data_IF_301146658498
#
_entry.id   IF_301146658498
#
_cell.length_a   1.000
_cell.length_b   1.000
_cell.length_c   1.000
_cell.angle_alpha   90.00
_cell.angle_beta   90.00
_cell.angle_gamma   90.00
#
_symmetry.space_group_name_H-M   'P 1'
#
loop_
_entity.id
_entity.type
_entity.pdbx_description
1 polymer ?
#
# COMPACT_ATOMS: atom_id res chain seq x y z
N UNK A 1 6.30 4.16 7.70
CA UNK A 1 5.95 2.67 7.56
C UNK A 1 6.72 2.21 6.65
N UNK A 2 7.70 0.95 7.03
CA UNK A 2 8.65 0.42 5.91
C UNK A 2 7.95 -0.67 5.01
N UNK A 3 6.31 -0.88 5.15
CA UNK A 3 5.91 -2.22 4.65
C UNK A 3 5.07 -1.48 3.76
N UNK A 4 4.82 -2.46 3.01
CA UNK A 4 3.14 -2.81 1.82
C UNK A 4 2.79 -3.92 2.32
N UNK A 5 1.61 -3.99 1.84
CA UNK A 5 0.71 -4.65 1.92
C UNK A 5 -0.27 -5.44 1.19
N UNK A 6 -0.61 -6.32 0.61
CA UNK A 6 -1.37 -6.81 -0.53
C UNK A 6 -2.57 -7.25 0.08
N UNK A 7 -3.56 -7.25 -0.42
CA UNK A 7 -4.80 -8.03 0.28
C UNK A 7 -5.21 -9.03 -1.04
N UNK A 8 -5.16 -10.40 -0.28
CA UNK A 8 -5.22 -11.26 -0.92
C UNK A 8 -6.69 -11.74 -0.92
N UNK A 9 -7.40 -11.53 0.25
CA UNK A 9 -8.55 -12.05 0.82
C UNK A 9 -8.99 -10.98 2.14
N UNK A 10 -10.80 -10.69 2.15
CA UNK A 10 -10.95 -9.41 2.96
C UNK A 10 -11.45 -8.54 2.93
N UNK A 11 -11.68 -7.99 3.49
CA UNK A 11 -12.40 -5.74 3.47
C UNK A 11 -11.58 -5.09 4.58
N UNK A 12 -11.01 -4.38 4.28
CA UNK A 12 -10.03 -3.29 4.91
C UNK A 12 -10.64 -2.03 4.81
N UNK A 13 -10.94 -1.12 6.07
CA UNK A 13 -11.04 0.01 6.01
C UNK A 13 -10.18 0.87 6.32
N UNK A 14 -9.75 2.11 5.43
CA UNK A 14 -9.00 2.95 5.39
C UNK A 14 -9.60 4.61 5.73
N UNK A 15 -8.79 4.52 7.12
CA UNK A 15 -9.51 5.84 8.12
C UNK A 15 -8.12 7.15 7.71
N UNK A 16 -8.89 8.23 6.77
CA UNK A 16 -8.08 9.32 6.71
C UNK A 16 -8.64 10.24 8.16
N UNK A 17 -8.33 11.21 7.92
CA UNK A 17 -8.11 11.98 9.67
C UNK A 17 -9.60 13.26 8.61
N UNK A 18 -10.22 13.15 7.40
CA UNK A 18 -10.35 13.95 7.15
C UNK A 18 -12.05 13.21 6.69
N UNK A 19 -12.37 12.03 7.40
CA UNK A 19 -13.90 11.88 7.15
C UNK A 19 -13.84 10.83 5.70
N UNK A 20 -12.77 10.65 5.22
CA UNK A 20 -12.86 9.67 3.90
C UNK A 20 -12.45 8.04 4.46
N UNK A 21 -13.72 7.57 4.48
CA UNK A 21 -13.36 6.13 4.61
C UNK A 21 -13.33 5.56 3.50
N UNK A 22 -12.40 4.77 3.11
CA UNK A 22 -11.76 4.22 1.70
C UNK A 22 -12.17 2.16 2.01
N UNK A 23 -12.70 1.76 1.46
CA UNK A 23 -13.06 0.39 1.71
C UNK A 23 -12.38 -0.33 0.22
N UNK A 24 -11.21 -1.10 1.22
CA UNK A 24 -10.19 -1.86 -0.02
C UNK A 24 -10.82 -3.41 0.04
N UNK A 25 -10.67 -4.05 -1.49
CA UNK A 25 -11.53 -5.10 -1.08
C UNK A 25 -10.39 -6.39 -1.64
N UNK A 26 -10.64 -7.43 -1.79
CA UNK A 26 -9.14 -8.83 -2.58
C UNK A 26 -8.69 -7.88 -3.90
N UNK A 27 -7.77 -8.16 -4.10
CA UNK A 27 -6.57 -7.16 -5.12
C UNK A 27 -6.05 -6.09 -4.75
N UNK A 28 -6.44 -5.56 -3.98
CA UNK A 28 -6.05 -4.07 -3.62
C UNK A 28 -4.74 -3.83 -2.89
N UNK A 29 -4.05 -3.24 -2.79
CA UNK A 29 -3.12 -3.40 -1.79
C UNK A 29 -2.69 -2.06 -1.23
N UNK A 30 -2.16 -1.71 -0.26
CA UNK A 30 -2.31 -0.52 0.40
C UNK A 30 -0.20 0.06 0.93
N UNK A 31 -0.13 1.41 1.36
CA UNK A 31 1.04 1.40 2.06
C UNK A 31 1.98 1.82 0.94
N UNK A 32 2.34 1.57 -0.61
CA UNK A 32 2.80 2.53 -1.63
C UNK A 32 3.22 3.92 -1.16
N UNK A 33 2.39 4.49 -0.80
CA UNK A 33 2.66 6.29 -0.64
C UNK A 33 3.37 6.29 0.71
N UNK A 34 3.43 5.44 1.31
CA UNK A 34 4.28 5.43 2.45
C UNK A 34 5.84 4.99 2.22
N UNK A 35 6.24 4.24 1.06
CA UNK A 35 6.91 3.79 0.36
C UNK A 35 7.85 5.19 -0.19
N UNK A 36 7.04 5.91 -0.96
CA UNK A 36 7.44 6.70 -2.07
C UNK A 36 7.59 8.08 -1.41
N UNK A 37 6.40 8.72 -0.39
CA UNK A 37 6.57 10.27 0.03
C UNK A 37 7.73 9.67 1.18
N UNK A 38 8.09 8.64 1.64
CA UNK A 38 9.47 8.61 3.32
C UNK A 38 8.93 9.05 4.14
N UNK A 39 7.48 9.31 4.33
CA UNK A 39 6.72 10.15 4.80
C UNK A 39 6.05 9.21 6.45
N UNK A 40 5.18 10.38 7.33
CA UNK A 40 4.57 9.95 7.82
C UNK A 40 3.29 9.05 7.43
N UNK A 41 2.43 8.13 8.29
CA UNK A 41 1.22 7.14 7.88
C UNK A 41 -0.08 8.58 7.48
N UNK A 42 -0.22 8.53 6.22
CA UNK A 42 -1.13 9.67 5.72
C UNK A 42 -2.52 8.98 6.43
N UNK A 43 -2.67 7.34 6.44
CA UNK A 43 -3.81 6.57 6.88
C UNK A 43 -3.71 5.86 7.81
N UNK A 44 -4.76 5.92 8.40
CA UNK A 44 -4.92 4.15 9.52
C UNK A 44 -5.77 3.29 8.74
N UNK A 45 -5.82 2.03 8.76
CA UNK A 45 -6.11 0.80 8.18
C UNK A 45 -6.33 -0.14 9.36
N UNK A 46 -8.03 -0.34 8.84
CA UNK A 46 -8.21 -1.29 9.92
C UNK A 46 -9.11 -2.34 9.38
N UNK A 47 -8.86 -3.61 9.98
CA UNK A 47 -9.58 -4.80 8.79
C UNK A 47 -10.56 -5.13 9.69
N UNK A 48 -12.09 -4.94 9.05
CA UNK A 48 -12.86 -5.10 8.83
C UNK A 48 -13.23 -6.79 9.00
N UNK A 49 -12.75 -7.78 8.38
CA UNK A 49 -13.09 -9.38 8.13
C UNK A 49 -11.68 -9.76 8.54
N UNK A 50 -11.43 -11.20 8.98
CA UNK A 50 -10.48 -11.88 8.54
C UNK A 50 -9.81 -11.55 7.11
N UNK A 51 -8.17 -11.10 7.36
CA UNK A 51 -8.19 -10.45 6.12
C UNK A 51 -7.05 -11.51 6.12
N UNK A 52 -6.05 -12.16 4.80
CA UNK A 52 -5.15 -12.13 4.40
C UNK A 52 -4.64 -11.68 3.48
N UNK A 53 -3.20 -10.82 3.98
CA UNK A 53 -2.52 -9.54 3.79
C UNK A 53 -0.87 -10.62 3.26
N UNK A 54 -0.36 -10.26 2.18
CA UNK A 54 0.90 -10.49 1.74
C UNK A 54 1.44 -9.37 2.47
N UNK A 55 2.79 -9.15 2.89
CA UNK A 55 3.41 -7.97 3.45
C UNK A 55 4.85 -8.23 2.85
N UNK A 56 5.46 -6.78 2.23
CA UNK A 56 6.30 -6.49 1.31
C UNK A 56 7.31 -5.45 1.90
N UNK A 57 8.67 -6.10 2.84
CA UNK A 57 9.51 -4.93 2.97
C UNK A 57 10.35 -3.85 2.33
N UNK A 58 10.42 -2.68 2.55
CA UNK A 58 10.97 -1.59 1.49
C UNK A 58 12.23 -2.06 0.94
N UNK A 59 12.67 -2.74 1.59
CA UNK A 59 14.58 -3.50 1.38
C UNK A 59 13.91 -4.11 0.46
N UNK A 60 13.64 -5.20 0.62
CA UNK A 60 13.10 -5.91 -0.64
C UNK A 60 12.34 -5.78 -1.83
N UNK A 61 11.63 -4.75 -1.48
CA UNK A 61 10.99 -3.82 -2.82
C UNK A 61 12.06 -2.77 -3.26
N UNK A 62 12.57 -2.30 -2.89
CA UNK A 62 13.96 -1.51 -3.45
C UNK A 62 14.67 -2.70 -3.95
N UNK A 63 15.36 -3.42 -3.65
CA UNK A 63 16.26 -4.69 -4.19
C UNK A 63 15.30 -4.96 -5.96
N UNK A 64 14.03 -5.70 -5.39
CA UNK A 64 13.34 -5.93 -6.91
C UNK A 64 13.13 -4.74 -7.69
N UNK A 65 13.43 -3.43 -7.43
CA UNK A 65 12.98 -2.52 -8.45
C UNK A 65 13.90 -2.11 -9.14
N UNK A 66 15.43 -2.28 -8.58
CA UNK A 66 16.54 -2.06 -8.59
C UNK A 66 16.93 -3.23 -9.81
N UNK A 67 16.28 -4.12 -9.97
CA UNK A 67 16.68 -4.98 -10.96
C UNK A 67 15.38 -5.14 -12.25
N UNK A 68 14.19 -4.34 -11.58
CA UNK A 68 13.33 -4.43 -12.57
C UNK A 68 12.63 -2.57 -12.60
N UNK A 69 13.45 -1.72 -12.90
CA UNK A 69 13.40 -0.32 -13.37
C UNK A 69 12.39 0.32 -14.36
N UNK A 70 11.94 -1.02 -15.03
CA UNK A 70 10.48 -0.41 -15.78
C UNK A 70 9.29 -0.52 -14.86
N UNK A 71 9.18 -0.99 -13.86
CA UNK A 71 8.04 -1.75 -12.83
C UNK A 71 8.14 -0.68 -11.95
N UNK A 72 9.30 0.08 -11.68
CA UNK A 72 9.61 1.52 -10.89
C UNK A 72 8.52 2.75 -11.40
N UNK A 73 8.30 2.81 -12.34
CA UNK A 73 7.91 4.18 -13.00
C UNK A 73 6.44 3.60 -12.82
N UNK A 74 5.86 2.64 -13.06
CA UNK A 74 4.60 2.14 -13.41
C UNK A 74 3.62 2.35 -12.06
N UNK A 75 4.75 2.16 -11.08
CA UNK A 75 4.29 2.62 -9.39
C UNK A 75 4.51 3.58 -8.85
N UNK A 76 6.12 4.63 -9.49
CA UNK A 76 5.54 5.94 -9.30
C UNK A 76 4.64 6.43 -9.56
N UNK A 77 4.05 5.88 -10.73
CA UNK A 77 2.51 6.78 -11.80
C UNK A 77 1.44 6.36 -11.32
N UNK A 78 1.34 5.13 -10.29
CA UNK A 78 0.42 4.46 -10.03
C UNK A 78 -0.64 5.49 -8.55
N UNK A 79 1.13 5.35 -7.76
CA UNK A 79 1.07 6.53 -6.58
C UNK A 79 0.82 8.01 -6.56
N UNK A 80 0.89 8.66 -7.73
CA UNK A 80 0.55 9.74 -8.11
C UNK A 80 -1.08 10.51 -8.56
N UNK A 81 -1.40 9.06 -9.01
CA UNK A 81 -2.90 9.25 -9.62
C UNK A 81 -3.75 8.49 -8.49
N UNK A 82 -3.88 8.06 -7.32
CA UNK A 82 -4.54 7.92 -5.98
C UNK A 82 -4.24 9.13 -4.68
#
# INVERSE_FOLDING_TARGET
GKKMYFIQHGVLSVLTKGNKEMKLSDGSYFGEICLLTRGRRTASVRADTYCRLYSLSVDNFNEVLEEYPMMRRAFETVAIDR
#
